data_IF_989783693167
#
_entry.id   IF_989783693167
#
_cell.length_a   1.000
_cell.length_b   1.000
_cell.length_c   1.000
_cell.angle_alpha   90.00
_cell.angle_beta   90.00
_cell.angle_gamma   90.00
#
_symmetry.space_group_name_H-M   'P 1'
#
loop_
_entity.id
_entity.type
_entity.pdbx_description
1 polymer ?
#
# COMPACT_ATOMS: atom_id res chain seq x y z
N UNK A 1 12.23 22.20 14.14
CA UNK A 1 10.87 21.40 14.81
C UNK A 1 10.85 20.08 14.29
N UNK A 2 10.83 19.07 15.59
CA UNK A 2 10.82 17.63 15.32
C UNK A 2 10.34 17.16 14.31
N UNK A 3 10.33 16.79 13.09
CA UNK A 3 9.37 15.52 12.37
C UNK A 3 8.87 14.32 13.29
N UNK A 4 8.24 14.44 13.88
CA UNK A 4 7.48 13.38 14.84
C UNK A 4 6.78 12.42 14.31
N UNK A 5 7.19 11.39 14.22
CA UNK A 5 7.03 10.12 13.57
C UNK A 5 6.39 9.15 14.96
N UNK A 6 6.41 9.79 16.16
CA UNK A 6 6.30 9.40 17.57
C UNK A 6 4.72 9.21 17.39
N UNK A 7 5.09 7.80 18.19
CA UNK A 7 3.43 6.90 18.77
C UNK A 7 2.55 7.72 19.52
N UNK A 8 2.77 9.12 19.66
CA UNK A 8 2.39 9.74 21.35
C UNK A 8 2.06 11.10 20.22
N UNK A 9 0.77 11.99 20.80
CA UNK A 9 0.12 12.93 20.40
C UNK A 9 1.14 14.20 20.38
N UNK A 10 0.98 15.44 19.34
CA UNK A 10 1.89 16.32 19.65
C UNK A 10 1.55 17.16 20.45
N UNK A 11 -0.08 17.12 20.47
CA UNK A 11 -0.74 18.27 21.39
C UNK A 11 -2.09 17.74 21.70
N UNK A 12 -3.55 17.92 21.97
CA UNK A 12 -4.30 18.06 22.29
C UNK A 12 -5.31 17.98 20.77
N UNK A 13 -5.05 18.68 20.20
CA UNK A 13 -5.81 19.07 18.78
C UNK A 13 -4.57 17.85 17.80
N UNK A 14 -3.73 18.17 17.77
CA UNK A 14 -2.50 17.78 16.81
C UNK A 14 -2.35 16.57 17.33
N UNK A 15 -2.39 15.37 16.61
CA UNK A 15 -1.94 13.55 16.97
C UNK A 15 -0.86 13.51 16.37
N UNK A 16 -0.55 13.71 14.81
CA UNK A 16 0.61 13.70 14.45
C UNK A 16 0.90 14.83 13.62
N UNK A 17 1.91 14.82 12.65
CA UNK A 17 2.47 15.82 11.87
C UNK A 17 3.47 15.04 10.48
N UNK A 18 3.17 15.24 9.67
CA UNK A 18 3.82 15.07 8.04
C UNK A 18 4.45 16.16 7.37
N UNK A 19 5.36 15.86 6.73
CA UNK A 19 5.99 16.83 5.87
C UNK A 19 6.00 16.24 4.70
N UNK A 20 5.41 16.58 3.87
CA UNK A 20 5.38 16.03 2.46
C UNK A 20 6.00 17.20 1.75
N UNK A 21 7.36 16.69 1.06
CA UNK A 21 8.61 17.43 0.52
C UNK A 21 8.21 16.62 -1.29
N UNK A 22 8.97 18.02 -2.29
CA UNK A 22 8.70 17.77 -3.36
C UNK A 22 10.44 18.34 -3.87
N UNK A 23 10.85 17.81 -4.46
CA UNK A 23 12.63 18.29 -4.86
C UNK A 23 12.76 18.36 -6.16
N UNK A 24 13.35 19.31 -6.96
CA UNK A 24 13.53 19.43 -8.10
C UNK A 24 14.40 18.44 -8.76
N UNK A 25 12.74 17.65 -9.87
CA UNK A 25 13.71 16.48 -10.49
C UNK A 25 14.49 17.00 -11.78
N UNK A 26 14.36 18.28 -12.40
CA UNK A 26 14.94 18.74 -13.49
C UNK A 26 16.66 18.81 -12.60
N UNK A 27 16.99 19.64 -11.79
CA UNK A 27 18.52 19.85 -10.81
C UNK A 27 18.76 18.40 -10.81
N UNK A 28 18.14 17.34 -10.10
CA UNK A 28 18.23 15.99 -9.40
C UNK A 28 19.11 15.15 -10.93
N UNK A 29 18.30 15.33 -12.17
CA UNK A 29 18.59 14.32 -12.81
C UNK A 29 20.14 14.51 -13.87
N UNK A 30 20.46 15.98 -13.47
CA UNK A 30 21.23 16.49 -14.23
C UNK A 30 22.62 16.50 -12.86
N UNK A 31 22.76 15.91 -11.49
CA UNK A 31 23.75 15.96 -10.39
C UNK A 31 23.79 17.20 -9.74
N UNK A 32 22.79 18.10 -9.95
CA UNK A 32 23.07 19.17 -9.97
C UNK A 32 22.30 19.71 -8.19
N UNK A 33 22.61 20.77 -7.48
CA UNK A 33 22.06 21.20 -6.53
C UNK A 33 20.45 21.28 -6.64
N UNK A 34 19.42 20.81 -5.88
CA UNK A 34 18.20 20.55 -6.30
C UNK A 34 17.11 21.84 -5.05
N UNK A 35 16.16 22.15 -5.10
CA UNK A 35 15.98 22.87 -4.23
C UNK A 35 14.62 21.92 -3.62
N UNK A 36 14.33 22.41 -2.16
CA UNK A 36 12.89 21.55 -2.19
C UNK A 36 11.74 22.11 -1.46
N UNK A 37 10.50 21.75 -1.43
CA UNK A 37 9.80 22.46 -1.04
C UNK A 37 8.92 21.73 -0.09
N UNK A 38 8.65 22.34 0.95
CA UNK A 38 7.72 21.32 1.89
C UNK A 38 6.21 22.01 2.24
N UNK A 39 5.02 20.75 2.57
CA UNK A 39 4.24 21.39 3.13
C UNK A 39 4.13 20.15 4.58
N UNK A 40 3.38 21.04 5.46
CA UNK A 40 3.11 19.79 6.83
C UNK A 40 1.80 19.81 6.90
N UNK A 41 1.49 18.14 6.92
CA UNK A 41 -0.08 17.63 6.91
C UNK A 41 0.37 17.35 8.08
N UNK A 42 -1.05 17.76 9.09
CA UNK A 42 -1.54 17.58 10.28
C UNK A 42 -2.16 16.39 10.14
N UNK A 43 -2.54 15.46 11.17
CA UNK A 43 -3.80 14.88 12.10
C UNK A 43 -3.81 13.38 11.02
N UNK A 44 -2.43 12.98 10.38
CA UNK A 44 -2.18 12.29 9.25
C UNK A 44 -0.99 10.90 9.52
N UNK A 45 -1.39 9.60 9.46
CA UNK A 45 -0.42 8.87 10.36
C UNK A 45 0.81 8.41 8.78
N UNK A 46 0.48 7.05 8.28
CA UNK A 46 0.87 7.02 6.80
C UNK A 46 0.35 7.08 6.00
N UNK A 47 1.08 8.74 5.46
CA UNK A 47 0.79 8.98 4.06
C UNK A 47 1.73 8.37 2.97
N UNK A 48 0.50 7.57 2.07
CA UNK A 48 1.91 7.37 0.62
C UNK A 48 1.83 8.03 -0.56
N UNK A 49 3.07 8.45 -1.38
CA UNK A 49 2.96 9.04 -2.49
C UNK A 49 2.22 8.07 -3.40
N UNK A 50 1.40 8.65 -4.47
CA UNK A 50 1.37 7.88 -6.25
C UNK A 50 2.74 7.73 -6.54
N UNK A 51 2.91 6.38 -6.71
CA UNK A 51 4.14 6.58 -7.54
C UNK A 51 4.13 5.68 -9.44
N UNK A 52 4.80 6.09 -9.86
CA UNK A 52 3.93 5.95 -11.29
C UNK A 52 5.12 4.66 -12.09
N UNK A 53 3.72 3.95 -12.18
CA UNK A 53 4.46 2.74 -13.05
C UNK A 53 3.98 3.02 -14.81
N UNK A 54 5.19 2.33 -15.46
CA UNK A 54 4.65 2.46 -17.01
C UNK A 54 5.61 3.68 -17.34
N UNK A 55 5.06 3.92 -18.92
CA UNK A 55 6.26 4.87 -19.95
C UNK A 55 5.39 5.42 -20.30
N UNK A 56 4.02 6.21 -19.97
CA UNK A 56 2.99 7.19 -19.91
C UNK A 56 2.63 7.66 -18.75
N UNK A 57 3.49 9.05 -19.02
CA UNK A 57 3.41 10.07 -17.66
C UNK A 57 2.34 10.54 -17.70
N UNK A 58 1.65 11.17 -16.14
CA UNK A 58 0.79 12.06 -16.12
C UNK A 58 0.97 13.29 -16.90
N UNK A 59 0.39 14.11 -17.38
CA UNK A 59 0.02 15.81 -17.53
C UNK A 59 0.64 16.31 -16.49
N UNK A 60 2.03 17.11 -17.53
CA UNK A 60 2.59 18.32 -16.93
C UNK A 60 2.29 19.29 -16.14
N UNK A 61 2.58 18.97 -15.34
CA UNK A 61 1.76 19.91 -13.78
C UNK A 61 1.22 20.02 -13.15
N UNK A 62 0.23 18.45 -13.43
CA UNK A 62 -0.47 17.52 -12.52
C UNK A 62 0.24 17.29 -11.05
N UNK A 63 -0.73 17.85 -9.99
CA UNK A 63 -0.46 17.75 -9.21
C UNK A 63 -0.23 16.15 -8.68
N UNK A 64 1.21 15.71 -7.53
CA UNK A 64 0.94 14.20 -6.66
C UNK A 64 -0.41 13.80 -6.03
N UNK A 65 -0.79 12.92 -6.56
CA UNK A 65 -1.77 12.50 -5.27
C UNK A 65 -1.16 11.68 -4.40
N UNK A 66 -1.54 12.17 -2.96
CA UNK A 66 -0.82 11.30 -1.72
C UNK A 66 -2.15 10.68 -0.93
N UNK A 67 -2.27 9.69 -0.42
CA UNK A 67 -3.35 8.66 0.14
C UNK A 67 -3.33 7.97 1.88
N UNK A 68 -4.33 8.19 2.17
CA UNK A 68 -3.47 7.42 3.60
C UNK A 68 -5.04 6.73 4.22
N UNK A 69 -5.16 5.89 4.92
CA UNK A 69 -5.95 4.94 5.56
C UNK A 69 -7.00 6.01 6.67
N UNK A 70 -6.02 6.66 7.08
CA UNK A 70 -6.23 8.03 8.12
C UNK A 70 -5.64 8.13 9.19
N UNK A 71 -5.32 8.83 10.17
CA UNK A 71 -4.83 8.98 11.71
C UNK A 71 -5.18 8.62 12.93
N UNK A 72 -6.40 7.78 13.04
CA UNK A 72 -7.13 7.71 14.41
C UNK A 72 -6.74 7.08 15.16
N UNK A 73 -5.79 6.27 14.70
CA UNK A 73 -5.58 4.51 15.60
C UNK A 73 -5.18 5.01 17.31
N UNK A 74 -4.21 6.51 16.90
CA UNK A 74 -3.66 6.44 18.56
C UNK A 74 -4.77 7.22 19.08
N UNK A 75 -6.27 7.30 18.48
CA UNK A 75 -7.16 7.87 19.31
C UNK A 75 -8.31 6.56 19.34
N UNK A 76 -7.66 5.20 19.47
CA UNK A 76 -8.18 3.78 19.55
C UNK A 76 -10.06 3.48 18.75
N UNK A 77 -9.54 4.60 17.67
CA UNK A 77 -10.83 4.31 16.52
C UNK A 77 -9.73 3.87 15.74
N UNK A 78 -10.36 2.84 15.66
CA UNK A 78 -10.22 1.34 14.46
C UNK A 78 -10.92 1.25 13.39
N UNK A 79 -11.73 1.52 12.94
CA UNK A 79 -12.98 1.64 12.16
C UNK A 79 -12.78 2.60 11.23
N UNK A 80 -13.18 2.24 10.12
CA UNK A 80 -13.27 3.73 8.95
C UNK A 80 -14.11 2.81 7.63
N UNK A 81 -14.72 4.18 7.32
CA UNK A 81 -15.40 3.88 5.90
C UNK A 81 -14.55 4.77 4.66
N UNK A 82 -13.83 5.59 4.93
CA UNK A 82 -12.64 6.36 4.13
C UNK A 82 -11.50 6.64 3.63
N UNK A 83 -11.23 6.69 2.63
CA UNK A 83 -9.76 7.00 2.55
C UNK A 83 -9.37 8.07 2.05
N UNK A 84 -8.49 8.51 2.72
CA UNK A 84 -8.00 10.65 2.41
C UNK A 84 -7.09 10.65 1.56
N UNK A 85 -7.55 11.26 0.42
CA UNK A 85 -6.76 11.75 -0.39
C UNK A 85 -6.38 13.63 -0.50
N UNK A 86 -4.83 13.75 -1.03
CA UNK A 86 -4.64 15.04 -0.69
C UNK A 86 -3.71 14.86 -2.44
N UNK A 87 -3.99 16.53 -3.48
CA UNK A 87 -3.19 16.71 -4.15
C UNK A 87 -2.49 17.69 -3.97
N UNK A 88 -1.13 17.71 -4.00
CA UNK A 88 -0.03 18.27 -3.99
C UNK A 88 0.70 18.97 -5.06
N UNK A 89 0.43 19.97 -5.16
CA UNK A 89 0.82 21.31 -6.17
C UNK A 89 2.23 21.74 -5.81
N UNK A 90 3.32 22.14 -6.57
CA UNK A 90 4.26 22.63 -6.22
C UNK A 90 4.88 23.60 -7.64
N UNK A 91 5.10 24.32 -7.01
CA UNK A 91 5.30 26.05 -7.72
C UNK A 91 6.66 26.65 -7.73
N UNK A 92 7.46 26.54 -8.44
CA UNK A 92 8.76 26.65 -8.56
C UNK A 92 9.03 28.18 -8.77
N UNK A 93 7.89 28.76 -9.42
CA UNK A 93 8.47 30.21 -9.75
C UNK A 93 7.96 31.24 -8.30
N UNK A 94 6.89 31.12 -7.85
CA UNK A 94 6.67 31.63 -6.72
C UNK A 94 5.84 30.28 -5.26
N UNK A 95 7.06 30.25 -4.74
CA UNK A 95 7.13 28.98 -3.46
C UNK A 95 5.84 28.99 -2.95
N UNK A 96 5.10 30.45 -2.41
CA UNK A 96 3.91 31.00 -1.65
C UNK A 96 3.09 29.84 -2.11
N UNK A 97 2.91 29.45 -3.44
CA UNK A 97 1.72 28.63 -3.95
C UNK A 97 2.04 27.56 -4.14
N UNK A 98 2.89 26.78 -3.28
CA UNK A 98 3.34 25.62 -2.97
C UNK A 98 2.05 24.98 -2.14
N UNK A 99 1.61 24.47 -2.04
CA UNK A 99 0.39 23.67 -1.47
C UNK A 99 -0.34 21.85 -1.57
N UNK A 100 -0.57 21.34 -0.47
CA UNK A 100 -1.37 20.26 -0.89
C UNK A 100 -2.72 21.03 -0.11
N UNK A 101 -3.78 19.95 -0.90
CA UNK A 101 -5.03 20.87 -1.04
C UNK A 101 -5.67 19.07 -0.21
N UNK A 102 -6.51 19.20 0.38
CA UNK A 102 -7.31 17.77 1.26
C UNK A 102 -7.32 18.03 2.46
N UNK A 103 -7.37 17.33 3.36
CA UNK A 103 -8.26 15.75 2.98
C UNK A 103 -9.55 15.84 2.36
N UNK A 104 -9.05 15.10 1.30
CA UNK A 104 -10.66 14.88 0.94
C UNK A 104 -10.92 13.43 1.02
N UNK A 105 -12.09 13.25 1.47
CA UNK A 105 -12.82 11.81 2.07
C UNK A 105 -13.19 11.21 1.12
N UNK A 106 -12.83 10.10 1.07
CA UNK A 106 -13.31 9.12 -0.83
C UNK A 106 -14.23 8.04 0.26
N UNK A 107 -15.53 7.86 0.05
CA UNK A 107 -15.93 6.72 0.81
C UNK A 107 -15.79 5.33 -0.20
N UNK A 108 -15.55 4.22 1.02
CA UNK A 108 -15.57 3.27 0.86
C UNK A 108 -16.26 2.67 1.23
N UNK A 109 -16.25 0.99 1.41
CA UNK A 109 -16.73 0.21 1.78
C UNK A 109 -16.49 0.17 3.50
N UNK A 110 -17.11 -0.28 4.70
CA UNK A 110 -16.62 0.31 6.12
C UNK A 110 -15.16 -1.12 5.91
N UNK A 111 -14.34 -0.74 7.03
CA UNK A 111 -13.25 -1.59 7.40
C UNK A 111 -12.97 -1.40 8.95
N UNK A 112 -12.65 -2.57 9.49
CA UNK A 112 -11.74 -2.43 10.66
C UNK A 112 -10.22 -2.71 10.72
N UNK A 113 -9.25 -2.42 10.98
CA UNK A 113 -7.99 -2.26 11.11
C UNK A 113 -7.08 -3.68 11.55
N UNK A 114 -6.72 -4.62 10.40
CA UNK A 114 -6.58 -6.39 11.02
C UNK A 114 -5.41 -5.80 12.45
N UNK A 115 -5.84 -6.29 13.52
CA UNK A 115 -5.75 -6.56 14.69
C UNK A 115 -5.50 -4.75 15.45
N UNK A 116 -6.76 -3.87 15.03
CA UNK A 116 -6.26 -2.68 15.70
C UNK A 116 -5.09 -1.74 15.20
N UNK A 117 -4.37 -2.03 14.56
CA UNK A 117 -3.33 -1.55 13.84
C UNK A 117 -1.53 -1.72 13.80
N UNK A 118 -0.26 -1.50 13.63
CA UNK A 118 0.74 -1.52 13.96
C UNK A 118 0.88 -2.16 15.48
N UNK A 119 1.94 -2.85 15.97
CA UNK A 119 3.06 -3.24 16.98
C UNK A 119 1.99 -4.33 17.81
N UNK A 120 1.31 -5.18 16.90
CA UNK A 120 0.18 -5.78 17.94
C UNK A 120 0.66 -7.41 17.66
N UNK A 121 0.15 -8.31 18.62
CA UNK A 121 0.73 -9.45 18.28
C UNK A 121 -0.27 -10.08 17.39
N UNK A 122 -0.63 -10.40 16.16
CA UNK A 122 -1.48 -10.35 15.65
C UNK A 122 -1.49 -11.74 14.89
N UNK A 123 -0.82 -12.19 13.95
CA UNK A 123 -1.37 -13.52 13.65
C UNK A 123 -0.01 -14.52 14.38
N UNK A 124 -0.93 -15.73 14.50
CA UNK A 124 -0.19 -16.67 15.11
C UNK A 124 0.77 -17.75 14.22
N UNK A 125 1.83 -18.34 14.90
CA UNK A 125 2.45 -19.17 14.07
C UNK A 125 2.75 -20.63 14.74
N UNK A 126 2.74 -21.70 13.90
CA UNK A 126 2.91 -23.04 14.36
C UNK A 126 4.19 -22.92 15.65
N UNK A 127 4.09 -23.66 16.65
CA UNK A 127 5.24 -23.85 17.64
C UNK A 127 5.45 -22.76 18.30
N UNK A 128 4.63 -21.90 18.42
CA UNK A 128 5.40 -20.53 19.58
C UNK A 128 4.40 -19.76 19.75
N UNK A 129 3.96 -18.97 20.45
CA UNK A 129 3.20 -18.05 21.33
C UNK A 129 3.59 -16.59 20.60
N UNK A 130 4.58 -16.48 20.11
CA UNK A 130 5.14 -15.05 19.48
C UNK A 130 4.24 -15.11 18.17
N UNK A 131 3.29 -13.64 18.15
CA UNK A 131 2.66 -13.53 16.71
C UNK A 131 3.93 -12.74 16.42
N UNK A 132 3.18 -12.43 14.97
CA UNK A 132 3.65 -11.77 14.00
C UNK A 132 2.60 -10.06 13.99
N UNK A 133 3.19 -9.23 13.61
CA UNK A 133 2.77 -7.46 13.50
C UNK A 133 1.95 -7.60 12.39
N UNK A 134 0.72 -7.05 12.13
CA UNK A 134 -0.03 -7.12 10.40
C UNK A 134 0.32 -5.51 10.20
N UNK A 135 0.70 -4.38 11.01
CA UNK A 135 0.53 -3.34 10.74
C UNK A 135 -0.85 -2.87 9.80
N UNK A 136 -2.00 -3.40 10.52
CA UNK A 136 -3.30 -2.99 9.59
C UNK A 136 -3.49 -1.25 9.84
N UNK A 137 -2.69 -0.12 10.32
CA UNK A 137 -3.71 0.77 10.48
C UNK A 137 -2.88 1.73 9.16
N UNK A 138 -2.25 1.24 8.53
CA UNK A 138 -1.87 1.74 6.66
C UNK A 138 -1.94 1.75 5.54
N UNK A 139 -2.43 2.50 4.88
CA UNK A 139 -2.09 1.75 3.66
C UNK A 139 -0.97 1.64 3.05
N UNK A 140 -0.42 0.39 2.62
CA UNK A 140 0.77 -0.44 2.18
C UNK A 140 1.53 0.24 1.24
N UNK A 141 2.81 0.18 1.50
CA UNK A 141 3.53 0.51 0.17
C UNK A 141 3.47 -0.37 -0.98
N UNK A 142 3.16 -0.43 -2.05
CA UNK A 142 3.10 1.18 -2.98
C UNK A 142 1.52 1.98 -3.42
N UNK A 143 1.36 2.56 -3.07
CA UNK A 143 0.37 3.24 -4.14
C UNK A 143 0.92 3.95 -5.44
N UNK A 144 0.06 3.04 -6.22
CA UNK A 144 0.55 2.69 -7.47
C UNK A 144 -0.22 3.63 -8.45
N UNK A 145 0.41 4.74 -9.03
CA UNK A 145 -0.26 5.19 -9.99
C UNK A 145 -0.16 5.01 -11.47
N UNK A 146 -1.16 4.64 -12.76
CA UNK A 146 -1.18 4.51 -13.62
C UNK A 146 -1.95 4.93 -15.51
N UNK A 147 -1.22 5.43 -15.90
CA UNK A 147 -2.26 6.04 -17.09
C UNK A 147 -2.27 4.81 -17.81
N UNK A 148 -3.63 4.23 -18.38
CA UNK A 148 -3.86 3.29 -19.08
C UNK A 148 -4.46 3.79 -20.34
N UNK A 149 -4.29 5.78 -20.78
CA UNK A 149 -4.26 6.18 -22.15
C UNK A 149 -5.90 6.82 -22.15
N UNK A 150 -6.94 5.90 -22.04
CA UNK A 150 -8.16 6.01 -21.93
C UNK A 150 -8.48 6.56 -20.21
N UNK A 151 -8.00 6.33 -19.65
CA UNK A 151 -8.26 6.47 -17.89
C UNK A 151 -6.44 6.48 -17.08
N UNK A 152 -6.73 7.55 -16.25
CA UNK A 152 -5.47 7.18 -15.25
C UNK A 152 -6.14 6.50 -14.02
N UNK A 153 -5.75 5.82 -13.13
CA UNK A 153 -5.98 4.60 -12.48
C UNK A 153 -4.82 4.89 -11.24
N UNK A 154 -5.25 4.60 -9.75
CA UNK A 154 -4.12 4.85 -8.50
C UNK A 154 -4.90 3.44 -7.63
N UNK A 155 -3.88 2.42 -7.71
CA UNK A 155 -4.24 1.26 -6.83
C UNK A 155 -3.47 1.28 -5.35
N UNK A 156 -4.60 0.92 -4.51
CA UNK A 156 -4.05 1.01 -3.40
C UNK A 156 -4.52 -0.51 -2.46
N UNK A 157 -3.80 -0.95 -1.17
CA UNK A 157 -3.96 -1.94 -0.61
C UNK A 157 -3.74 -1.22 0.63
N UNK A 158 -4.63 -2.47 1.95
CA UNK A 158 -3.83 -2.60 3.43
C UNK A 158 -4.82 -3.77 4.05
N UNK A 159 -4.25 -4.10 5.42
CA UNK A 159 -4.58 -5.19 5.78
C UNK A 159 -6.24 -5.03 6.50
N UNK A 160 -7.19 -5.39 6.81
CA UNK A 160 -8.18 -5.63 7.36
C UNK A 160 -8.77 -6.63 7.75
N UNK A 161 -9.34 -6.48 8.63
CA UNK A 161 -10.16 -7.53 9.77
C UNK A 161 -11.07 -8.32 8.76
N UNK A 162 -11.82 -9.48 9.12
CA UNK A 162 -12.75 -10.18 8.09
C UNK A 162 -13.42 -11.01 8.77
N UNK A 163 -14.62 -11.11 8.54
CA UNK A 163 -15.96 -11.81 9.01
C UNK A 163 -15.60 -13.80 9.14
N UNK A 164 -14.68 -13.93 7.99
CA UNK A 164 -14.32 -15.27 8.07
C UNK A 164 -13.16 -15.25 9.27
N UNK A 165 -12.86 -14.28 10.00
CA UNK A 165 -11.52 -14.48 10.60
C UNK A 165 -10.04 -14.33 10.12
N UNK A 166 -8.94 -14.57 10.53
CA UNK A 166 -7.85 -14.08 10.16
C UNK A 166 -7.54 -13.00 9.66
N UNK A 167 -7.07 -12.08 8.55
CA UNK A 167 -7.10 -11.17 7.74
C UNK A 167 -7.16 -10.96 6.31
N UNK A 168 -7.46 -10.14 5.69
CA UNK A 168 -7.70 -9.99 4.57
C UNK A 168 -6.80 -8.86 4.03
N UNK A 169 -6.62 -8.61 2.64
CA UNK A 169 -6.53 -8.18 1.59
C UNK A 169 -6.73 -6.93 0.61
N UNK A 170 -7.93 -6.29 1.68
CA UNK A 170 -8.63 -4.71 1.18
C UNK A 170 -7.73 -4.19 0.32
N UNK A 171 -8.39 -4.08 -0.79
CA UNK A 171 -7.59 -3.57 -2.00
C UNK A 171 -8.86 -2.62 -3.18
N UNK A 172 -8.13 -1.37 -3.50
CA UNK A 172 -9.01 -0.42 -4.43
C UNK A 172 -8.23 -0.01 -5.47
N UNK A 173 -8.79 0.15 -6.51
CA UNK A 173 -8.59 1.36 -7.83
C UNK A 173 -9.63 2.27 -7.62
N UNK A 174 -8.84 3.45 -7.75
CA UNK A 174 -9.64 5.00 -8.46
C UNK A 174 -9.28 5.43 -9.21
N UNK A 175 -9.89 6.18 -9.94
CA UNK A 175 -9.99 7.10 -11.01
C UNK A 175 -9.85 7.78 -10.97
N UNK A 176 -9.10 8.82 -11.60
CA UNK A 176 -9.23 10.15 -11.54
C UNK A 176 -9.90 11.06 -12.22
N UNK A 177 -10.31 11.82 -12.21
CA UNK A 177 -11.77 12.69 -12.68
C UNK A 177 -10.90 13.74 -13.93
N UNK A 178 -11.79 14.88 -14.32
CA UNK A 178 -10.83 15.69 -15.22
C UNK A 178 -10.04 17.12 -14.08
N UNK A 179 -10.87 17.03 -13.15
CA UNK A 179 -9.82 17.56 -11.80
C UNK A 179 -8.57 17.11 -10.96
N UNK A 180 -8.27 15.80 -11.69
CA UNK A 180 -7.61 14.98 -11.27
C UNK A 180 -8.08 14.49 -9.72
N UNK A 181 -8.88 14.38 -9.12
CA UNK A 181 -9.32 14.15 -8.09
C UNK A 181 -9.81 12.97 -8.10
N UNK A 182 -9.10 11.90 -7.42
CA UNK A 182 -9.45 10.53 -7.09
C UNK A 182 -11.04 10.18 -6.84
N UNK A 183 -11.58 9.13 -7.76
CA UNK A 183 -12.61 8.71 -7.19
C UNK A 183 -12.76 7.50 -7.16
N UNK A 184 -13.61 6.60 -6.41
CA UNK A 184 -13.38 5.34 -5.94
C UNK A 184 -13.96 4.03 -7.16
N UNK A 185 -13.83 3.71 -8.25
CA UNK A 185 -13.76 2.97 -9.32
C UNK A 185 -14.47 1.67 -8.91
N UNK A 186 -13.86 0.39 -8.21
CA UNK A 186 -13.58 -0.21 -7.77
C UNK A 186 -13.01 -1.03 -6.48
N UNK A 187 -13.48 -1.66 -5.60
CA UNK A 187 -12.66 -2.40 -4.35
C UNK A 187 -13.24 -3.82 -4.10
N UNK A 188 -12.20 -4.44 -3.37
CA UNK A 188 -12.73 -5.92 -2.95
C UNK A 188 -11.96 -6.38 -1.64
N UNK A 189 -12.40 -6.90 -0.68
CA UNK A 189 -11.68 -7.89 0.33
C UNK A 189 -11.11 -9.51 -0.12
N UNK A 190 -10.06 -9.61 -0.57
CA UNK A 190 -9.43 -10.65 -0.61
C UNK A 190 -9.11 -11.46 0.81
N UNK A 191 -9.93 -12.71 1.09
CA UNK A 191 -10.21 -13.94 1.76
C UNK A 191 -10.96 -14.58 2.14
N UNK A 192 -10.22 -15.57 1.05
CA UNK A 192 -11.41 -16.79 0.90
C UNK A 192 -11.17 -18.02 1.80
N UNK A 193 -10.59 -17.48 2.92
CA UNK A 193 -10.39 -18.45 4.41
C UNK A 193 -9.95 -17.79 5.55
N UNK A 194 -10.28 -18.49 6.34
CA UNK A 194 -9.85 -18.15 8.16
C UNK A 194 -8.31 -17.78 8.22
N UNK A 195 -7.56 -18.04 6.92
CA UNK A 195 -6.19 -17.44 7.48
C UNK A 195 -5.78 -16.09 6.96
N UNK A 196 -4.32 -15.40 7.08
CA UNK A 196 -4.01 -14.03 7.30
C UNK A 196 -3.48 -13.97 6.08
N UNK A 197 -3.67 -12.78 4.99
CA UNK A 197 -3.33 -12.14 4.32
C UNK A 197 -2.86 -10.87 4.36
N UNK A 198 -1.79 -10.88 4.60
CA UNK A 198 -1.58 -9.02 5.19
C UNK A 198 0.03 -8.81 4.19
N UNK A 199 0.19 -7.26 4.46
CA UNK A 199 1.39 -6.26 4.04
C UNK A 199 1.38 -6.77 2.73
N UNK A 200 0.48 -6.40 1.95
CA UNK A 200 -0.11 -6.77 0.49
C UNK A 200 0.75 -5.07 -0.03
N UNK A 201 1.05 -5.83 -1.62
CA UNK A 201 1.61 -5.01 -2.04
C UNK A 201 0.79 -5.30 -3.58
N UNK A 202 0.54 -4.37 -4.44
CA UNK A 202 -0.29 -3.75 -5.40
C UNK A 202 0.59 -3.77 -6.35
N UNK A 203 0.34 -4.55 -7.73
CA UNK A 203 0.86 -3.56 -9.39
C UNK A 203 -0.63 -3.48 -10.42
N UNK A 204 -0.46 -2.54 -11.28
CA UNK A 204 -1.17 -3.19 -12.36
C UNK A 204 -0.87 -2.73 -13.79
N UNK A 205 -0.75 -3.59 -14.47
CA UNK A 205 -0.10 -3.74 -15.93
C UNK A 205 -0.82 -2.75 -16.73
N UNK A 206 0.20 -3.02 -18.39
CA UNK A 206 -0.63 -2.03 -19.27
C UNK A 206 -1.71 -2.26 -19.90
N UNK A 207 -2.55 -3.33 -19.63
CA UNK A 207 -4.02 -3.78 -19.73
C UNK A 207 -4.88 -3.47 -18.80
N UNK A 208 -4.27 -3.21 -17.48
CA UNK A 208 -5.49 -2.66 -16.46
C UNK A 208 -5.39 -4.19 -15.51
N UNK A 209 -5.11 -5.24 -15.95
CA UNK A 209 -4.99 -6.10 -15.12
C UNK A 209 -4.46 -6.01 -13.71
N UNK A 210 -4.96 -6.02 -12.56
CA UNK A 210 -4.75 -5.82 -11.10
C UNK A 210 -3.47 -7.17 -10.65
N UNK A 211 -2.36 -6.94 -10.16
CA UNK A 211 -1.85 -8.29 -9.32
C UNK A 211 -1.58 -7.56 -7.85
N UNK A 212 -1.93 -8.55 -7.03
CA UNK A 212 -1.28 -8.25 -5.34
C UNK A 212 -0.53 -9.41 -4.41
N UNK A 213 0.65 -9.13 -4.52
CA UNK A 213 1.61 -10.39 -3.38
C UNK A 213 1.50 -9.85 -2.08
N UNK A 214 1.45 -10.59 -1.27
CA UNK A 214 1.42 -10.60 -0.01
C UNK A 214 1.87 -11.58 0.96
N UNK A 215 2.00 -11.48 2.23
CA UNK A 215 2.48 -12.36 3.13
C UNK A 215 0.88 -13.56 3.59
N UNK A 216 1.23 -14.80 3.54
CA UNK A 216 0.25 -15.79 4.00
C UNK A 216 0.56 -16.68 5.02
N UNK A 217 -0.68 -16.42 6.19
CA UNK A 217 0.02 -17.75 7.35
C UNK A 217 -0.90 -17.94 8.30
N UNK A 218 -0.97 -18.29 9.74
CA UNK A 218 -1.74 -18.63 10.39
C UNK A 218 -1.40 -19.95 10.83
N UNK A 219 -1.92 -20.39 11.79
CA UNK A 219 -1.60 -21.96 12.45
C UNK A 219 -2.65 -23.20 11.79
N UNK A 220 -2.13 -23.78 10.91
CA UNK A 220 -1.42 -24.62 11.34
C UNK A 220 -0.26 -23.93 10.15
N UNK A 221 -0.11 -22.99 9.51
CA UNK A 221 0.96 -22.46 8.47
C UNK A 221 2.18 -21.51 8.72
N UNK A 222 3.25 -21.44 8.48
CA UNK A 222 3.97 -20.23 9.26
C UNK A 222 3.86 -19.67 7.82
N UNK A 223 4.33 -18.39 8.43
CA UNK A 223 4.64 -17.06 7.16
C UNK A 223 5.26 -17.36 5.78
N UNK A 224 4.62 -16.99 4.92
CA UNK A 224 5.35 -16.98 3.16
C UNK A 224 4.55 -15.90 2.49
N UNK A 225 4.66 -16.68 1.01
CA UNK A 225 4.33 -15.60 0.21
C UNK A 225 3.43 -16.30 -0.96
N UNK A 226 2.18 -15.46 -0.86
CA UNK A 226 1.43 -15.87 -2.20
C UNK A 226 1.05 -14.47 -2.74
N UNK A 227 0.02 -14.90 -3.99
CA UNK A 227 -0.36 -13.68 -4.94
C UNK A 227 -1.93 -14.11 -5.36
N UNK A 228 -2.44 -12.93 -5.91
CA UNK A 228 -4.09 -12.76 -6.18
C UNK A 228 -4.15 -11.54 -7.16
N UNK A 229 -5.01 -12.07 -8.23
CA UNK A 229 -5.19 -10.94 -9.57
C UNK A 229 -6.71 -11.38 -9.91
N UNK A 230 -6.32 -10.18 -10.70
CA UNK A 230 -7.85 -9.88 -11.63
C UNK A 230 -7.20 -9.48 -13.28
N UNK A 231 -8.09 -10.44 -13.45
CA UNK A 231 -7.94 -9.34 -15.39
C UNK A 231 -8.98 -7.88 -15.42
N UNK A 232 -8.96 -6.94 -16.35
CA UNK A 232 -9.40 -5.75 -16.43
C UNK A 232 -10.92 -6.27 -16.59
N UNK A 233 -11.11 -6.93 -17.52
CA UNK A 233 -12.46 -7.82 -17.79
C UNK A 233 -13.56 -8.54 -16.43
N UNK A 234 -12.45 -8.26 -15.13
CA UNK A 234 -13.07 -9.61 -14.46
C UNK A 234 -14.12 -8.48 -13.97
N UNK A 235 -14.85 -9.40 -13.72
CA UNK A 235 -16.27 -8.56 -12.48
C UNK A 235 -15.57 -7.73 -11.17
N UNK A 236 -16.56 -6.31 -11.46
CA UNK A 236 -15.54 -5.34 -10.00
C UNK A 236 -15.39 -5.63 -8.86
N UNK A 237 -14.31 -5.55 -8.51
CA UNK A 237 -14.18 -5.67 -6.85
C UNK A 237 -14.03 -7.27 -6.74
N UNK A 238 -13.51 -8.00 -7.72
CA UNK A 238 -13.44 -9.58 -7.73
C UNK A 238 -11.46 -9.74 -7.85
N UNK A 239 -10.69 -10.04 -6.91
CA UNK A 239 -9.63 -11.30 -7.84
C UNK A 239 -10.28 -12.66 -8.27
N UNK A 240 -10.39 -12.93 -8.81
CA UNK A 240 -10.84 -14.02 -10.05
C UNK A 240 -10.02 -14.97 -10.29
N UNK A 241 -8.83 -14.49 -9.97
CA UNK A 241 -7.48 -15.70 -10.11
C UNK A 241 -7.00 -16.64 -9.11
N UNK A 242 -6.92 -17.65 -9.22
CA UNK A 242 -6.52 -18.54 -7.96
C UNK A 242 -5.35 -17.92 -7.52
N UNK A 243 -5.24 -18.44 -6.35
CA UNK A 243 -3.72 -17.69 -5.70
C UNK A 243 -2.92 -18.47 -5.78
N UNK A 244 -1.93 -18.17 -5.94
CA UNK A 244 -0.75 -19.01 -6.22
C UNK A 244 0.29 -18.61 -4.95
N UNK A 245 1.08 -19.82 -4.73
CA UNK A 245 2.09 -20.10 -3.91
C UNK A 245 3.33 -19.65 -4.87
N UNK A 246 3.91 -18.27 -3.85
CA UNK A 246 5.42 -18.16 -4.63
C UNK A 246 6.88 -18.69 -3.69
N UNK A 247 6.61 -18.09 -2.27
CA UNK A 247 7.23 -19.62 -1.28
C UNK A 247 6.54 -20.05 -0.27
N UNK A 248 6.65 -21.38 0.45
CA UNK A 248 5.99 -21.20 1.68
C UNK A 248 7.12 -21.47 2.61
N UNK A 249 6.50 -20.97 3.30
CA UNK A 249 7.36 -20.67 5.30
C UNK A 249 7.37 -21.87 5.89
N UNK A 250 8.44 -22.50 6.80
CA UNK A 250 9.05 -23.69 7.10
C UNK A 250 9.18 -22.99 9.19
N UNK A 251 9.14 -22.44 9.12
CA UNK A 251 9.54 -21.83 10.43
C UNK A 251 8.85 -20.80 11.38
N UNK A 252 9.18 -20.06 12.57
CA UNK A 252 8.21 -19.37 12.97
C UNK A 252 9.11 -18.44 12.96
N UNK A 253 9.04 -17.16 13.21
CA UNK A 253 10.47 -15.79 13.54
C UNK A 253 9.66 -15.59 15.52
N UNK A 254 10.85 -16.26 16.19
CA UNK A 254 10.73 -16.17 17.17
C UNK A 254 11.26 -14.98 18.31
N UNK A 255 12.33 -14.23 16.98
CA UNK A 255 13.18 -13.13 17.61
C UNK A 255 12.40 -11.50 17.93
N UNK A 256 11.17 -11.22 16.96
CA UNK A 256 11.25 -10.27 16.63
C UNK A 256 9.51 -10.40 16.50
N UNK A 257 7.86 -9.59 17.01
CA UNK A 257 7.15 -9.16 15.95
C UNK A 257 7.32 -8.75 14.78
N UNK A 258 7.92 -7.62 14.60
CA UNK A 258 7.80 -7.18 13.44
C UNK A 258 8.26 -7.76 11.82
N UNK A 259 7.33 -7.60 11.10
CA UNK A 259 7.01 -8.86 10.00
C UNK A 259 7.43 -8.07 8.86
N UNK A 260 7.95 -7.90 7.55
CA UNK A 260 7.73 -7.94 6.25
C UNK A 260 7.53 -6.14 6.03
N UNK A 261 8.37 -5.31 6.84
CA UNK A 261 8.19 -3.93 6.88
C UNK A 261 8.34 -3.33 4.98
N UNK A 262 8.97 -4.20 4.22
CA UNK A 262 9.55 -3.74 3.27
C UNK A 262 9.62 -4.83 1.93
N UNK A 263 7.99 -5.27 2.08
CA UNK A 263 7.48 -5.90 0.74
C UNK A 263 7.30 -4.88 -0.50
N UNK A 264 6.81 -5.97 -2.01
CA UNK A 264 7.05 -4.91 -3.04
C UNK A 264 6.83 -5.14 -4.00
N UNK A 265 5.94 -5.48 -4.87
CA UNK A 265 5.17 -5.39 -6.06
C UNK A 265 5.76 -4.10 -7.20
N UNK A 266 6.19 -4.61 -7.99
CA UNK A 266 7.01 -3.72 -9.68
C UNK A 266 6.67 -4.18 -10.85
N UNK A 267 6.26 -3.24 -11.82
CA UNK A 267 5.80 -3.66 -12.95
C UNK A 267 7.42 -3.59 -13.98
N UNK A 268 7.51 -4.81 -14.47
CA UNK A 268 8.68 -4.90 -15.68
C UNK A 268 8.53 -3.98 -16.24
N UNK A 269 9.92 -2.79 -16.54
CA UNK A 269 9.54 -1.66 -17.88
C UNK A 269 10.22 -2.25 -19.18
N UNK A 270 10.14 -3.16 -19.36
CA UNK A 270 10.93 -3.85 -20.19
C UNK A 270 9.39 -4.12 -21.66
N UNK A 271 8.07 -4.86 -20.43
CA UNK A 271 7.60 -5.52 -21.40
C UNK A 271 5.81 -5.07 -20.38
N UNK A 272 6.16 -4.07 -19.40
CA UNK A 272 5.01 -3.20 -19.23
C UNK A 272 4.05 -4.30 -18.47
N UNK A 273 4.14 -5.69 -18.46
CA UNK A 273 3.05 -7.06 -18.13
C UNK A 273 3.76 -7.22 -16.91
N UNK A 274 4.91 -7.67 -17.00
CA UNK A 274 5.81 -8.77 -15.83
C UNK A 274 5.73 -8.14 -14.48
N UNK A 275 5.16 -8.70 -13.42
CA UNK A 275 4.62 -8.01 -12.31
C UNK A 275 5.82 -8.72 -11.47
N UNK A 276 6.98 -8.20 -11.16
CA UNK A 276 7.47 -8.72 -10.25
C UNK A 276 6.89 -8.83 -8.08
N UNK A 277 7.46 -9.47 -7.38
CA UNK A 277 6.85 -9.21 -5.96
C UNK A 277 8.28 -9.66 -5.46
N UNK A 278 8.63 -8.81 -4.44
CA UNK A 278 9.67 -9.27 -3.12
C UNK A 278 8.91 -9.02 -1.56
N UNK A 279 9.02 -10.63 -1.60
CA UNK A 279 8.90 -10.46 0.26
C UNK A 279 9.30 -11.96 0.77
N UNK A 280 9.01 -11.73 2.27
CA UNK A 280 9.70 -12.69 3.19
C UNK A 280 9.12 -13.73 3.50
N UNK A 281 10.20 -14.73 4.35
CA UNK A 281 9.77 -16.26 4.60
C UNK A 281 11.00 -16.48 5.29
N UNK A 282 10.40 -17.82 6.78
CA UNK A 282 11.24 -18.33 7.08
C UNK A 282 11.37 -19.97 6.31
N UNK A 283 12.85 -20.35 6.04
CA UNK A 283 13.59 -21.76 6.07
C UNK A 283 12.88 -22.43 7.49
N UNK A 284 13.62 -23.87 7.08
CA UNK A 284 13.45 -24.36 8.44
C UNK A 284 14.70 -24.31 8.86
N UNK A 285 14.87 -24.42 10.63
CA UNK A 285 16.25 -24.03 11.17
C UNK A 285 16.69 -22.80 10.99
N UNK A 286 15.92 -21.72 10.21
CA UNK A 286 16.36 -20.76 10.16
C UNK A 286 16.34 -19.33 11.22
N UNK A 287 17.25 -18.55 11.37
CA UNK A 287 17.55 -18.07 12.97
C UNK A 287 16.62 -16.71 12.44
N UNK A 288 16.97 -16.50 11.07
CA UNK A 288 16.32 -14.82 10.28
C UNK A 288 15.74 -14.95 9.14
N UNK A 289 14.69 -14.26 8.54
CA UNK A 289 14.09 -14.15 7.21
C UNK A 289 14.81 -14.79 6.28
N UNK A 290 14.05 -14.83 5.19
CA UNK A 290 14.72 -15.40 3.52
C UNK A 290 14.07 -14.01 3.11
N UNK A 291 14.54 -13.80 1.98
CA UNK A 291 13.59 -12.83 0.70
C UNK A 291 13.66 -13.69 -0.44
N UNK A 292 12.58 -14.53 -1.41
CA UNK A 292 11.90 -14.64 -2.65
C UNK A 292 11.62 -13.51 -3.14
N UNK A 293 11.86 -13.17 -4.84
CA UNK A 293 11.75 -12.56 -5.65
C UNK A 293 10.84 -13.75 -6.88
N UNK A 294 9.94 -13.11 -7.04
CA UNK A 294 9.14 -13.99 -8.19
C UNK A 294 8.48 -13.18 -9.18
N UNK A 295 8.53 -13.29 -10.50
CA UNK A 295 8.29 -12.94 -11.35
C UNK A 295 6.78 -13.17 -11.63
N UNK A 296 5.45 -12.73 -12.27
CA UNK A 296 4.36 -13.10 -12.79
C UNK A 296 3.66 -12.55 -13.36
N UNK A 297 3.11 -12.89 -14.81
CA UNK A 297 2.67 -12.26 -15.98
C UNK A 297 1.08 -13.10 -16.16
N UNK A 298 0.07 -11.92 -16.34
CA UNK A 298 -1.40 -11.97 -16.16
C UNK A 298 -2.12 -12.25 -17.56
N UNK A 299 -2.87 -13.74 -17.96
CA UNK A 299 -3.32 -13.66 -19.20
C UNK A 299 -3.43 -12.14 -20.17
N UNK A 300 -3.30 -12.30 -21.71
CA UNK A 300 -3.58 -11.19 -22.35
C UNK A 300 -2.83 -10.04 -22.41
N UNK A 301 -1.86 -9.75 -21.42
CA UNK A 301 -0.51 -9.19 -21.23
C UNK A 301 0.82 -9.71 -21.75
N UNK A 302 1.31 -9.80 -23.49
CA UNK A 302 2.28 -10.00 -23.97
C UNK A 302 1.84 -9.59 -25.88
#
# INVERSE_FOLDING_TARGET
MPTSTGDNRISDTIVTQKHACVVDRTKMLKGEPATEQCVIIENVNFLNNADVDGRRLPPLGAPNVMMAAGGTQLDKIYEASTIDAWQFHVDWTDPANTKAVGPTKIAVAPYRYLCDGQLTNCVPQPGTERRLDAQGDKIMARLVYRNLGDHESIVAVHSVNTAAGGGGVRWYEFRLDKARAPQLYQQGTYAPDALYRWMASPAIDRRGNIGIGYSFGGTPHYAGQRFAARLASDPPGVLTLREAVLAQGEAAQTTTIRWEDYSQTAIDPSDDCTIWYVGDYLKRDATTYSTRIGGFRLPGCG
#
